data_IF_364480525915
#
_entry.id   IF_364480525915
#
_cell.length_a   1.000
_cell.length_b   1.000
_cell.length_c   1.000
_cell.angle_alpha   90.00
_cell.angle_beta   90.00
_cell.angle_gamma   90.00
#
_symmetry.space_group_name_H-M   'P 1'
#
loop_
_entity.id
_entity.type
_entity.pdbx_description
1 polymer ?
#
# COMPACT_ATOMS: atom_id res chain seq x y z
N UNK A 1 -25.32 3.39 -7.39
CA UNK A 1 -23.99 3.65 -7.48
C UNK A 1 -23.14 4.58 -8.22
N UNK A 2 -22.51 5.77 -7.07
CA UNK A 2 -22.01 6.77 -7.24
C UNK A 2 -20.82 7.00 -7.46
N UNK A 3 -20.41 6.81 -9.12
CA UNK A 3 -19.11 7.08 -9.51
C UNK A 3 -18.22 8.07 -8.60
N UNK A 4 -17.19 7.98 -8.08
CA UNK A 4 -16.35 8.77 -7.49
C UNK A 4 -15.85 9.29 -8.56
N UNK A 5 -16.27 10.52 -8.91
CA UNK A 5 -15.05 11.50 -9.51
C UNK A 5 -13.87 11.50 -9.66
N UNK A 6 -13.19 12.01 -10.38
CA UNK A 6 -12.11 12.14 -10.60
C UNK A 6 -12.04 13.87 -9.61
N UNK A 7 -11.03 13.92 -8.26
CA UNK A 7 -10.83 15.18 -7.55
C UNK A 7 -10.11 16.06 -8.04
N UNK A 8 -10.55 16.82 -9.60
CA UNK A 8 -9.98 18.12 -9.98
C UNK A 8 -11.07 19.20 -10.27
N UNK A 9 -11.51 19.66 -9.09
CA UNK A 9 -11.97 20.80 -9.23
C UNK A 9 -11.21 22.12 -9.27
N UNK A 10 -11.13 22.82 -10.32
CA UNK A 10 -10.11 24.31 -10.39
C UNK A 10 -8.44 23.89 -10.28
N UNK A 11 -8.10 22.43 -10.57
CA UNK A 11 -6.63 22.03 -10.87
C UNK A 11 -5.95 21.95 -9.36
N UNK A 12 -6.68 22.39 -8.10
CA UNK A 12 -5.79 21.81 -6.56
C UNK A 12 -6.03 20.40 -6.60
N UNK A 13 -5.00 20.07 -5.72
CA UNK A 13 -4.94 18.43 -5.35
C UNK A 13 -5.92 18.83 -4.21
N UNK A 14 -7.07 18.30 -3.88
CA UNK A 14 -8.00 17.72 -2.74
C UNK A 14 -6.49 16.94 -1.90
N UNK A 15 -6.43 17.63 -0.21
CA UNK A 15 -5.65 16.63 0.45
C UNK A 15 -6.42 15.31 0.71
N UNK A 16 -6.00 13.83 1.04
CA UNK A 16 -6.47 12.56 1.04
C UNK A 16 -5.86 12.31 1.82
N UNK A 17 -6.75 11.31 2.62
CA UNK A 17 -5.88 9.57 3.33
C UNK A 17 -5.58 9.00 2.64
N UNK A 18 -4.80 8.26 2.70
CA UNK A 18 -4.09 6.80 2.33
C UNK A 18 -3.74 6.14 3.71
N UNK A 19 -4.27 4.93 3.78
CA UNK A 19 -3.68 4.05 5.18
C UNK A 19 -3.28 2.98 3.81
N UNK A 20 -2.21 2.52 4.91
CA UNK A 20 -1.71 0.54 3.79
C UNK A 20 -1.39 -0.05 5.27
N UNK A 21 -1.25 -0.79 5.37
CA UNK A 21 -1.14 -2.23 5.44
C UNK A 21 0.15 -2.90 5.32
N UNK A 22 1.61 -3.11 5.61
CA UNK A 22 2.30 -4.23 5.42
C UNK A 22 2.30 -5.54 6.11
N UNK A 23 2.94 -6.79 5.65
CA UNK A 23 3.30 -8.25 5.70
C UNK A 23 1.30 -8.85 6.07
N UNK A 24 0.99 -8.54 5.13
CA UNK A 24 -1.13 -9.17 5.21
C UNK A 24 -0.75 -10.62 4.77
N UNK A 25 0.52 -11.21 4.44
CA UNK A 25 0.26 -12.48 3.98
C UNK A 25 -0.33 -13.41 4.93
N UNK A 26 -0.41 -13.40 6.63
CA UNK A 26 -0.97 -14.34 7.15
C UNK A 26 -2.59 -14.18 7.73
N UNK A 27 -3.11 -12.55 6.92
CA UNK A 27 -4.45 -12.74 7.36
C UNK A 27 -5.31 -13.09 6.15
N UNK A 28 -4.29 -13.89 5.13
CA UNK A 28 -5.25 -14.80 3.81
C UNK A 28 -4.70 -16.18 4.26
N UNK A 29 -4.36 -16.60 4.93
CA UNK A 29 -4.09 -18.27 5.33
C UNK A 29 -5.59 -18.66 5.52
N UNK A 30 -6.17 -18.48 6.70
CA UNK A 30 -7.79 -18.05 6.98
C UNK A 30 -8.60 -18.81 6.15
N UNK A 31 -8.33 -17.47 4.81
CA UNK A 31 -9.15 -17.35 3.51
C UNK A 31 -9.62 -18.66 2.64
N UNK A 32 -7.89 -19.48 2.56
CA UNK A 32 -7.26 -20.29 1.41
C UNK A 32 -6.77 -21.22 1.97
N UNK A 33 -6.64 -21.52 3.31
CA UNK A 33 -6.45 -22.61 4.15
C UNK A 33 -7.35 -23.91 3.59
N UNK A 34 -7.38 -25.21 4.74
CA UNK A 34 -8.46 -26.02 4.70
C UNK A 34 -9.26 -25.91 5.06
N UNK A 35 -9.75 -24.95 6.26
CA UNK A 35 -10.71 -24.87 6.78
C UNK A 35 -10.79 -23.68 6.57
N UNK A 36 -11.37 -22.88 5.36
CA UNK A 36 -11.28 -21.47 5.13
C UNK A 36 -12.55 -20.92 5.10
N UNK A 37 -12.47 -19.72 5.65
CA UNK A 37 -14.07 -18.78 5.91
C UNK A 37 -14.44 -18.47 4.58
N UNK A 38 -15.81 -18.82 4.69
CA UNK A 38 -16.65 -18.67 3.37
C UNK A 38 -16.56 -16.73 3.38
N UNK A 39 -16.70 -16.01 4.20
CA UNK A 39 -16.83 -14.36 4.20
C UNK A 39 -15.28 -14.14 4.73
N UNK A 40 -14.82 -13.57 3.63
CA UNK A 40 -13.40 -12.75 4.17
C UNK A 40 -13.38 -11.72 4.94
N UNK A 41 -14.63 -11.22 4.93
CA UNK A 41 -15.27 -9.95 6.54
C UNK A 41 -15.20 -10.45 7.47
N UNK A 42 -15.15 -11.57 7.67
CA UNK A 42 -14.94 -12.60 8.93
C UNK A 42 -13.51 -12.50 9.92
N UNK A 43 -12.70 -12.39 8.70
CA UNK A 43 -10.97 -12.24 9.17
C UNK A 43 -10.91 -11.22 10.07
N UNK A 44 -10.57 -10.79 11.06
CA UNK A 44 -10.50 -9.89 12.10
C UNK A 44 -9.90 -8.84 11.57
N UNK A 45 -8.40 -8.75 10.65
CA UNK A 45 -7.99 -7.63 9.99
C UNK A 45 -8.80 -6.86 9.04
N UNK A 46 -9.70 -7.99 7.67
CA UNK A 46 -10.33 -7.33 7.10
C UNK A 46 -12.10 -6.90 7.51
N UNK A 47 -12.68 -7.31 8.43
CA UNK A 47 -13.27 -6.42 9.40
C UNK A 47 -13.20 -5.49 9.87
N UNK A 48 -12.14 -5.26 10.51
CA UNK A 48 -11.22 -4.31 11.23
C UNK A 48 -11.71 -2.65 10.40
N UNK A 49 -10.86 -2.87 8.97
CA UNK A 49 -10.90 -2.09 7.91
C UNK A 49 -12.41 -1.97 7.14
N UNK A 50 -12.78 -2.82 6.88
CA UNK A 50 -14.19 -2.36 6.81
C UNK A 50 -14.92 -1.37 7.60
N UNK A 51 -15.06 -1.80 8.72
CA UNK A 51 -15.59 -1.01 9.80
C UNK A 51 -15.38 0.44 9.85
N UNK A 52 -13.57 0.62 8.81
CA UNK A 52 -13.28 1.68 9.55
C UNK A 52 -13.34 2.60 7.98
N UNK A 53 -13.83 1.66 7.03
CA UNK A 53 -14.29 2.40 5.68
C UNK A 53 -15.65 2.61 5.80
N UNK A 54 -16.18 2.03 6.54
CA UNK A 54 -18.00 2.06 6.64
C UNK A 54 -18.77 3.49 7.07
N UNK A 55 -17.49 3.42 8.21
CA UNK A 55 -17.70 4.42 9.24
C UNK A 55 -16.85 5.86 8.79
N UNK A 56 -15.82 6.01 8.20
CA UNK A 56 -15.09 7.13 8.05
C UNK A 56 -14.94 7.96 6.48
N UNK A 57 -15.10 6.72 5.60
CA UNK A 57 -14.79 6.83 4.04
C UNK A 57 -13.43 6.87 3.99
N UNK A 58 -12.22 6.44 4.82
CA UNK A 58 -10.81 5.78 4.50
C UNK A 58 -10.55 4.83 3.42
N UNK A 59 -9.54 4.46 2.75
CA UNK A 59 -9.33 3.87 1.60
C UNK A 59 -8.07 3.17 2.39
N UNK A 60 -7.37 0.98 2.14
CA UNK A 60 -7.01 0.44 2.26
C UNK A 60 -5.59 0.10 1.35
N UNK A 61 -4.42 -0.07 1.12
CA UNK A 61 -3.47 -0.74 0.44
C UNK A 61 -2.64 -1.93 1.11
N UNK A 62 -3.09 -3.22 1.06
CA UNK A 62 -2.18 -4.08 1.13
C UNK A 62 -1.41 -4.79 1.05
N UNK A 63 -0.41 -4.97 1.49
CA UNK A 63 0.60 -5.17 1.09
C UNK A 63 1.30 -6.96 1.27
N UNK A 64 1.76 -7.71 0.03
CA UNK A 64 1.88 -8.88 0.73
C UNK A 64 3.11 -9.19 0.21
N UNK A 65 3.83 -9.91 1.54
CA UNK A 65 4.61 -10.87 0.76
C UNK A 65 4.47 -12.04 0.09
N UNK A 66 4.80 -13.09 -0.92
CA UNK A 66 4.67 -14.72 -1.43
C UNK A 66 4.71 -15.28 -0.35
N UNK A 67 5.48 -15.48 0.16
CA UNK A 67 5.82 -16.43 1.04
C UNK A 67 5.98 -15.83 2.67
N UNK A 68 5.39 -16.86 3.93
CA UNK A 68 6.11 -16.75 5.29
C UNK A 68 6.55 -17.89 5.54
N UNK A 69 7.63 -18.36 4.40
CA UNK A 69 8.36 -19.63 4.52
C UNK A 69 7.44 -21.01 5.58
N UNK A 70 5.75 -21.02 6.04
CA UNK A 70 4.82 -22.01 6.07
C UNK A 70 4.03 -21.95 4.87
N UNK A 71 3.41 -20.98 4.61
CA UNK A 71 2.24 -20.61 3.55
C UNK A 71 2.95 -19.88 2.48
N UNK A 72 2.12 -19.64 1.42
CA UNK A 72 2.37 -19.16 0.35
C UNK A 72 1.33 -19.12 -0.31
N UNK A 73 1.28 -17.92 -1.53
CA UNK A 73 0.36 -17.58 -2.63
C UNK A 73 -0.23 -18.32 -3.76
N UNK A 74 0.28 -19.54 -3.77
CA UNK A 74 0.29 -20.61 -4.97
C UNK A 74 -1.04 -21.09 -5.00
N UNK A 75 -1.56 -21.36 -3.98
CA UNK A 75 -2.86 -21.85 -3.31
C UNK A 75 -3.88 -21.11 -3.69
N UNK A 76 -3.48 -19.61 -3.70
CA UNK A 76 -4.79 -18.55 -3.99
C UNK A 76 -5.44 -18.69 -5.29
N UNK A 77 -6.69 -18.92 -4.88
CA UNK A 77 -8.08 -19.08 -6.08
C UNK A 77 -8.99 -17.68 -5.85
N UNK A 78 -9.57 -17.65 -6.55
CA UNK A 78 -10.72 -16.64 -7.18
C UNK A 78 -11.67 -16.73 -6.00
N UNK A 79 -11.86 -17.75 -4.82
CA UNK A 79 -13.34 -18.15 -4.30
C UNK A 79 -13.97 -16.92 -3.39
N UNK A 80 -12.46 -15.67 -3.16
CA UNK A 80 -12.96 -14.65 -2.65
C UNK A 80 -13.21 -13.23 -4.16
N UNK A 81 -13.37 -13.50 -4.96
CA UNK A 81 -12.93 -12.63 -5.84
C UNK A 81 -14.34 -11.66 -5.56
N UNK A 82 -15.35 -12.09 -6.03
CA UNK A 82 -16.65 -11.42 -6.11
C UNK A 82 -16.49 -10.40 -4.73
N UNK A 83 -16.61 -10.66 -3.58
CA UNK A 83 -16.14 -10.32 -2.69
C UNK A 83 -14.91 -8.55 -2.52
N UNK A 84 -13.66 -9.49 -2.68
CA UNK A 84 -12.87 -8.11 -2.89
C UNK A 84 -12.85 -7.32 -4.25
N UNK A 85 -13.24 -7.37 -5.19
CA UNK A 85 -13.28 -6.79 -6.65
C UNK A 85 -14.60 -5.40 -6.29
N UNK A 86 -15.68 -6.32 -5.33
CA UNK A 86 -16.69 -5.13 -4.96
C UNK A 86 -15.87 -3.73 -3.64
N UNK A 87 -14.98 -4.64 -3.17
CA UNK A 87 -14.41 -3.47 -2.36
C UNK A 87 -13.23 -2.75 -2.79
N UNK A 88 -12.87 -2.91 -4.33
CA UNK A 88 -11.41 -2.40 -4.71
C UNK A 88 -11.16 -1.17 -5.07
N UNK A 89 -12.89 -0.52 -4.52
CA UNK A 89 -12.72 1.03 -4.82
C UNK A 89 -12.17 1.78 -3.10
N UNK A 90 -11.91 0.35 -2.47
CA UNK A 90 -11.56 1.84 -1.28
C UNK A 90 -10.37 0.35 -0.27
N UNK A 91 -10.47 -0.83 -1.18
CA UNK A 91 -9.29 -2.02 0.12
C UNK A 91 -8.63 -2.47 -2.16
N UNK A 92 -7.06 -2.12 -1.68
CA UNK A 92 -6.35 -3.34 -2.55
C UNK A 92 -5.34 -3.59 -2.37
N UNK A 93 -4.45 -4.33 -3.27
CA UNK A 93 -3.61 -5.80 -2.48
C UNK A 93 -2.18 -5.12 -3.68
N UNK A 94 -0.79 -5.25 -2.68
CA UNK A 94 0.24 -4.72 -4.13
C UNK A 94 1.34 -5.67 -3.23
N UNK A 95 2.30 -5.41 -4.30
CA UNK A 95 3.25 -6.99 -3.58
C UNK A 95 4.20 -5.66 -2.82
N UNK A 96 4.76 -6.65 -1.74
CA UNK A 96 5.55 -6.24 -0.29
C UNK A 96 7.20 -7.05 -1.07
N UNK A 97 7.21 -8.30 -1.15
CA UNK A 97 8.34 -8.88 -1.70
C UNK A 97 8.08 -10.15 -1.90
N UNK A 98 9.24 -11.41 -1.58
CA UNK A 98 9.48 -12.28 -1.90
C UNK A 98 8.85 -13.08 0.16
N UNK A 99 9.66 -12.83 0.45
CA UNK A 99 9.52 -13.16 2.24
C UNK A 99 10.20 -11.49 2.91
N UNK A 100 9.68 -12.33 4.36
CA UNK A 100 10.36 -10.81 5.33
C UNK A 100 12.23 -10.87 5.51
N UNK A 101 12.85 -11.78 4.52
CA UNK A 101 13.91 -12.23 4.74
C UNK A 101 14.97 -11.27 3.16
N UNK A 102 14.39 -11.28 2.06
CA UNK A 102 14.22 -11.26 0.92
C UNK A 102 14.66 -8.87 0.47
N UNK A 103 15.82 -8.99 0.30
CA UNK A 103 15.89 -7.56 -0.24
C UNK A 103 16.39 -7.87 -1.44
N UNK A 104 15.94 -6.30 -2.33
CA UNK A 104 16.37 -6.15 -4.09
C UNK A 104 17.19 -4.94 -3.77
N UNK A 105 18.21 -4.98 -2.71
CA UNK A 105 19.76 -4.10 -2.67
C UNK A 105 20.25 -4.30 -3.97
N UNK A 106 21.51 -3.78 -3.69
CA UNK A 106 23.02 -3.95 -4.49
C UNK A 106 22.82 -5.62 -4.86
N UNK A 107 23.29 -6.23 -6.03
CA UNK A 107 23.43 -7.79 -6.86
C UNK A 107 22.22 -8.48 -6.66
N UNK A 108 20.77 -8.28 -6.03
CA UNK A 108 19.65 -8.65 -6.68
C UNK A 108 19.85 -9.30 -8.26
N UNK A 109 18.91 -9.87 -8.54
CA UNK A 109 19.17 -10.36 -9.80
C UNK A 109 17.27 -10.09 -10.42
N UNK A 110 17.52 -8.90 -11.11
CA UNK A 110 16.36 -8.38 -11.74
C UNK A 110 15.20 -9.33 -12.39
N UNK A 111 16.03 -9.78 -13.28
CA UNK A 111 15.07 -11.19 -14.15
C UNK A 111 13.70 -11.76 -12.41
N UNK A 112 14.72 -12.02 -11.40
CA UNK A 112 14.10 -13.07 -10.29
C UNK A 112 13.16 -12.17 -9.97
N UNK A 113 13.38 -10.82 -9.36
CA UNK A 113 12.99 -9.99 -9.09
C UNK A 113 11.17 -9.67 -9.21
N UNK A 114 11.79 -9.37 -10.97
CA UNK A 114 10.29 -9.35 -11.98
C UNK A 114 9.32 -10.31 -12.43
N UNK A 115 9.69 -11.46 -11.87
CA UNK A 115 8.60 -12.84 -11.83
C UNK A 115 8.45 -13.13 -10.68
N UNK A 116 8.86 -12.50 -9.32
CA UNK A 116 8.46 -13.00 -7.79
C UNK A 116 7.31 -11.44 -8.15
N UNK A 117 7.14 -10.51 -8.66
CA UNK A 117 6.14 -9.26 -8.64
C UNK A 117 5.64 -10.20 -9.58
N UNK A 118 5.31 -10.31 -10.51
CA UNK A 118 4.47 -11.04 -11.34
C UNK A 118 3.46 -11.80 -11.18
N UNK A 119 4.64 -12.77 -10.35
CA UNK A 119 3.26 -14.26 -9.34
C UNK A 119 2.55 -13.52 -8.47
N UNK A 120 3.06 -12.50 -7.76
CA UNK A 120 2.36 -12.14 -6.85
C UNK A 120 1.09 -11.20 -7.40
N UNK A 121 1.38 -10.63 -8.18
CA UNK A 121 0.34 -9.57 -9.21
C UNK A 121 -0.53 -10.54 -9.57
N UNK A 122 -0.21 -11.08 -10.24
CA UNK A 122 -1.30 -12.63 -11.03
C UNK A 122 -2.30 -13.29 -10.14
N UNK A 123 -1.59 -13.34 -8.91
CA UNK A 123 -2.32 -13.86 -7.38
C UNK A 123 -3.65 -13.05 -6.95
N UNK A 124 -3.16 -11.42 -7.11
CA UNK A 124 -4.26 -10.62 -6.63
C UNK A 124 -5.37 -10.51 -7.98
N UNK A 125 -4.81 -10.30 -8.73
CA UNK A 125 -5.82 -10.71 -10.15
C UNK A 125 -6.77 -11.90 -10.09
N UNK A 126 -6.41 -12.84 -9.41
CA UNK A 126 -6.95 -14.23 -9.67
C UNK A 126 -8.17 -13.83 -8.04
N UNK A 127 -7.62 -13.15 -7.12
CA UNK A 127 -7.96 -13.29 -6.00
C UNK A 127 -8.84 -12.27 -6.05
N UNK A 128 -9.03 -11.00 -6.42
CA UNK A 128 -9.62 -9.56 -6.05
C UNK A 128 -9.44 -8.84 -7.19
N UNK A 129 -9.16 -9.60 -8.67
CA UNK A 129 -9.71 -8.46 -9.76
C UNK A 129 -8.59 -8.04 -10.07
N UNK A 130 -8.66 -7.20 -11.22
CA UNK A 130 -7.27 -6.34 -11.73
C UNK A 130 -7.53 -4.95 -10.81
N UNK A 131 -8.65 -4.17 -10.80
CA UNK A 131 -9.12 -3.19 -9.71
C UNK A 131 -8.59 -3.07 -8.73
N UNK A 132 -8.77 -4.25 -8.09
CA UNK A 132 -8.24 -4.83 -6.86
C UNK A 132 -6.68 -4.25 -7.15
N UNK A 133 -5.87 -4.11 -7.94
CA UNK A 133 -4.49 -4.51 -7.88
C UNK A 133 -3.40 -2.98 -7.36
N UNK A 134 -2.76 -2.49 -6.51
CA UNK A 134 -2.55 -1.46 -6.09
C UNK A 134 -0.36 -1.93 -6.42
N UNK A 135 -0.91 -0.71 -7.69
CA UNK A 135 0.71 -0.56 -8.71
C UNK A 135 1.57 0.34 -8.08
N UNK A 136 1.09 0.70 -6.87
CA UNK A 136 1.95 1.50 -6.27
C UNK A 136 2.55 1.12 -5.03
N UNK A 137 2.57 -0.22 -4.84
CA UNK A 137 3.28 -0.86 -3.43
C UNK A 137 4.20 -0.17 -2.78
N UNK A 138 4.31 -0.64 -1.68
CA UNK A 138 5.66 -0.10 -0.46
C UNK A 138 7.13 -1.78 -0.81
N UNK A 139 7.55 -1.87 -0.99
CA UNK A 139 8.56 -2.86 -1.18
C UNK A 139 9.41 -2.70 0.56
N UNK A 140 9.59 -4.42 0.87
CA UNK A 140 10.37 -4.66 1.91
C UNK A 140 11.51 -3.91 2.12
N UNK A 141 11.89 -3.37 3.59
CA UNK A 141 12.67 -2.59 3.46
C UNK A 141 13.08 -1.52 2.48
N UNK A 142 12.34 -0.73 1.66
CA UNK A 142 12.80 0.22 0.73
C UNK A 142 13.49 0.05 -0.20
N UNK A 143 13.92 -1.47 -0.48
CA UNK A 143 15.33 -1.51 -1.22
C UNK A 143 14.49 -1.76 -2.50
N UNK A 144 15.81 -1.58 -3.69
CA UNK A 144 15.39 -1.95 -4.96
C UNK A 144 16.04 -0.99 -5.23
N UNK A 145 17.23 -1.68 -6.50
CA UNK A 145 18.22 -1.16 -7.19
C UNK A 145 17.35 -0.97 -8.81
N UNK A 146 18.37 -0.19 -9.45
CA UNK A 146 17.30 0.35 -11.00
C UNK A 146 17.11 -0.32 -11.75
N UNK A 147 17.96 -1.68 -11.98
CA UNK A 147 17.37 -2.54 -12.82
C UNK A 147 16.19 -3.63 -12.30
N UNK A 148 16.21 -3.60 -11.35
CA UNK A 148 15.19 -4.17 -10.55
C UNK A 148 13.52 -3.48 -10.75
N UNK A 149 13.95 -2.31 -10.48
CA UNK A 149 12.59 -1.51 -10.88
C UNK A 149 12.28 -1.51 -11.76
N UNK A 150 13.03 -1.52 -12.88
CA UNK A 150 12.92 -1.74 -14.83
C UNK A 150 12.06 -2.97 -14.24
N UNK A 151 12.66 -4.21 -13.89
CA UNK A 151 12.00 -5.57 -13.87
C UNK A 151 10.55 -5.13 -13.34
N UNK A 152 10.38 -4.86 -12.38
CA UNK A 152 9.11 -4.38 -11.78
C UNK A 152 8.10 -3.72 -12.85
N UNK A 153 8.70 -2.62 -13.19
CA UNK A 153 7.75 -1.65 -13.99
C UNK A 153 7.62 -2.66 -15.78
N UNK A 154 8.53 -3.14 -16.23
CA UNK A 154 7.71 -4.42 -16.93
C UNK A 154 7.39 -5.36 -17.45
N UNK A 155 7.03 -6.03 -16.08
CA UNK A 155 6.12 -7.18 -15.57
C UNK A 155 4.68 -6.86 -16.11
N UNK A 156 3.95 -7.86 -15.88
CA UNK A 156 3.09 -8.07 -16.43
C UNK A 156 1.75 -6.99 -15.21
N UNK A 157 1.03 -6.09 -15.89
CA UNK A 157 0.53 -5.03 -14.74
C UNK A 157 1.57 -4.18 -13.31
N UNK A 158 2.69 -4.35 -13.92
CA UNK A 158 3.78 -3.46 -13.84
C UNK A 158 3.76 -2.36 -13.13
N UNK A 159 4.45 -1.66 -11.99
CA UNK A 159 4.12 -1.03 -10.90
C UNK A 159 4.12 0.68 -11.83
N UNK A 160 3.49 1.13 -11.42
CA UNK A 160 3.89 2.86 -11.62
C UNK A 160 4.86 3.75 -10.81
N UNK A 161 4.69 3.07 -9.57
CA UNK A 161 4.91 4.25 -8.22
C UNK A 161 5.80 3.22 -7.48
N UNK A 162 6.25 3.97 -6.28
CA UNK A 162 6.46 3.38 -4.97
C UNK A 162 6.32 4.30 -4.12
N UNK A 163 5.66 3.92 -2.58
CA UNK A 163 5.93 4.47 -1.26
C UNK A 163 7.31 3.88 -0.92
N UNK A 164 7.63 5.23 -0.31
CA UNK A 164 9.17 5.19 0.15
C UNK A 164 8.72 5.50 1.94
N UNK A 165 9.98 5.64 2.41
CA UNK A 165 10.31 5.44 3.89
C UNK A 165 9.77 6.77 4.71
N UNK A 166 9.09 6.89 5.73
CA UNK A 166 9.01 7.94 6.44
C UNK A 166 9.98 8.34 6.87
N UNK A 167 10.90 8.05 7.03
CA UNK A 167 11.93 8.59 7.61
C UNK A 167 13.43 8.96 6.36
N UNK A 168 14.62 9.94 7.41
CA UNK A 168 15.69 10.10 6.05
C UNK A 168 16.42 9.01 6.11
N UNK A 169 16.16 7.44 5.87
CA UNK A 169 17.46 6.35 6.01
C UNK A 169 17.97 6.98 4.84
N UNK A 170 19.09 6.17 4.04
CA UNK A 170 19.97 6.16 3.49
C UNK A 170 19.29 5.28 2.17
N UNK A 171 18.79 4.33 2.82
CA UNK A 171 18.20 3.19 1.54
C UNK A 171 16.95 3.03 1.50
N UNK A 172 16.65 4.19 0.52
CA UNK A 172 15.39 4.17 -0.05
C UNK A 172 15.44 3.97 -1.54
N UNK A 173 14.97 2.88 -2.36
CA UNK A 173 15.32 2.44 -3.37
C UNK A 173 16.87 2.90 -4.10
N UNK A 174 17.11 3.26 -5.59
CA UNK A 174 17.64 3.72 -5.84
C UNK A 174 18.40 5.19 -5.95
N UNK A 175 17.52 6.19 -5.10
CA UNK A 175 17.30 7.21 -4.89
C UNK A 175 18.30 7.78 -4.38
N UNK A 176 19.26 8.51 -5.03
CA UNK A 176 20.46 9.51 -4.30
C UNK A 176 20.08 10.82 -3.28
N UNK A 177 20.91 11.19 -2.49
CA UNK A 177 20.59 12.31 -1.38
C UNK A 177 19.89 13.21 -1.74
N UNK A 178 20.41 13.79 -2.77
CA UNK A 178 19.30 15.36 -3.27
C UNK A 178 17.88 14.59 -4.12
N UNK A 179 17.72 13.45 -4.65
CA UNK A 179 16.52 13.03 -4.85
C UNK A 179 15.58 13.01 -3.49
N UNK A 180 16.29 11.86 -2.54
CA UNK A 180 16.06 11.97 -0.66
C UNK A 180 15.67 13.36 -0.21
N UNK A 181 16.47 14.15 -0.43
CA UNK A 181 15.52 15.56 0.15
C UNK A 181 14.83 16.23 -0.68
N UNK A 182 14.78 16.24 -1.82
CA UNK A 182 13.24 16.83 -2.40
C UNK A 182 12.12 16.04 -2.16
N UNK A 183 12.21 14.73 -2.31
CA UNK A 183 11.06 13.97 -1.66
C UNK A 183 10.24 13.78 -0.53
N UNK A 184 11.36 14.30 0.76
CA UNK A 184 11.36 14.75 1.62
C UNK A 184 10.91 15.93 1.91
N UNK A 185 11.33 16.90 1.22
CA UNK A 185 10.57 18.65 1.33
C UNK A 185 9.11 18.51 0.10
N UNK A 186 8.78 17.91 -0.63
CA UNK A 186 7.83 17.82 -2.00
C UNK A 186 6.79 16.64 -1.44
N UNK A 187 7.14 15.71 -0.84
CA UNK A 187 6.27 14.32 -0.09
C UNK A 187 6.13 13.66 -1.86
N UNK A 188 6.15 13.99 -3.02
CA UNK A 188 6.03 13.00 -3.69
C UNK A 188 7.75 13.35 -4.77
N UNK A 189 7.79 12.65 -5.86
CA UNK A 189 8.97 12.98 -6.81
C UNK A 189 8.68 12.21 -7.89
N UNK A 190 8.73 12.35 -8.92
CA UNK A 190 8.55 11.85 -10.20
C UNK A 190 10.14 11.50 -10.77
N UNK A 191 10.23 10.32 -10.91
CA UNK A 191 11.86 9.37 -11.81
C UNK A 191 11.39 9.66 -13.16
N UNK A 192 11.59 11.10 -13.97
CA UNK A 192 11.30 10.47 -15.19
C UNK A 192 12.57 9.44 -16.23
N UNK A 193 13.42 9.23 -15.42
CA UNK A 193 14.24 8.32 -15.98
C UNK A 193 13.80 6.86 -15.76
N UNK A 194 12.97 6.79 -14.58
CA UNK A 194 12.40 5.46 -14.63
C UNK A 194 10.81 5.38 -15.08
N UNK A 195 10.42 6.66 -15.13
CA UNK A 195 9.32 6.37 -15.77
C UNK A 195 8.10 6.09 -14.05
N UNK A 196 8.91 6.58 -12.94
CA UNK A 196 8.17 5.86 -11.89
C UNK A 196 8.05 7.45 -10.81
N UNK A 197 6.76 7.03 -10.12
CA UNK A 197 6.36 7.88 -9.06
C UNK A 197 6.63 7.52 -7.84
N UNK A 198 7.58 8.15 -6.70
CA UNK A 198 8.13 7.91 -5.60
C UNK A 198 7.08 8.84 -4.83
N UNK A 199 6.42 8.29 -3.77
CA UNK A 199 5.46 8.74 -2.60
C UNK A 199 6.11 8.52 -1.71
N UNK A 200 6.09 9.71 -0.76
CA UNK A 200 6.72 9.62 0.63
C UNK A 200 5.71 9.02 1.69
N UNK A 201 5.58 8.32 2.46
CA UNK A 201 4.81 7.73 3.86
C UNK A 201 5.63 8.88 4.93
N UNK A 202 4.52 9.39 5.98
CA UNK A 202 4.32 10.60 6.18
C UNK A 202 4.73 9.52 7.96
N UNK A 203 4.04 8.81 8.40
CA UNK A 203 3.79 8.17 9.98
C UNK A 203 3.50 6.48 9.46
N UNK A 204 4.47 6.24 10.36
CA UNK A 204 4.46 4.85 10.70
C UNK A 204 3.84 4.57 12.02
N UNK A 205 2.26 3.95 12.11
CA UNK A 205 2.11 3.98 13.43
C UNK A 205 2.47 3.50 15.13
N UNK A 206 2.84 2.52 14.54
CA UNK A 206 3.91 2.24 15.97
C UNK A 206 5.16 3.06 15.90
N UNK A 207 5.15 3.87 15.47
CA UNK A 207 6.92 4.38 15.75
C UNK A 207 5.93 6.32 16.58
N UNK A 208 5.28 6.02 16.82
CA UNK A 208 4.22 7.48 17.27
C UNK A 208 3.30 7.09 18.74
N UNK A 209 3.70 8.28 19.66
CA UNK A 209 3.01 7.92 20.40
C UNK A 209 1.46 8.77 20.83
N UNK A 210 1.63 10.08 19.64
CA UNK A 210 0.42 10.85 19.40
C UNK A 210 -0.11 11.16 17.45
N UNK A 211 0.02 9.92 17.38
CA UNK A 211 -0.57 9.69 15.56
C UNK A 211 -1.39 11.42 15.17
N UNK A 212 -2.06 11.42 15.77
CA UNK A 212 -2.93 12.46 15.57
C UNK A 212 -2.50 13.87 15.26
N UNK A 213 -1.92 14.09 16.55
CA UNK A 213 -1.17 15.44 17.16
C UNK A 213 -0.25 15.73 16.13
N UNK A 214 1.12 14.39 15.51
CA UNK A 214 1.67 14.44 14.76
C UNK A 214 1.05 15.09 12.99
N UNK A 215 0.90 14.00 13.05
CA UNK A 215 -0.48 14.38 11.70
C UNK A 215 -1.06 15.92 11.29
N UNK A 216 -1.49 16.47 12.33
CA UNK A 216 -1.62 18.02 12.31
C UNK A 216 -0.34 18.90 12.43
N UNK A 217 0.73 18.78 12.84
CA UNK A 217 1.64 19.59 12.72
C UNK A 217 2.54 19.14 11.37
N UNK A 218 2.21 18.10 10.44
CA UNK A 218 2.44 17.85 9.46
C UNK A 218 1.77 18.75 8.10
N UNK A 219 0.60 19.11 8.61
CA UNK A 219 -0.84 19.80 8.20
C UNK A 219 -0.82 19.07 6.41
N UNK A 220 -2.04 18.89 5.95
CA UNK A 220 -2.66 18.07 4.70
C UNK A 220 -2.05 18.93 3.45
N UNK A 221 -0.59 19.06 3.16
CA UNK A 221 0.10 19.68 1.91
C UNK A 221 -0.45 19.72 0.65
N UNK A 222 -0.20 17.83 0.76
CA UNK A 222 -0.91 17.28 -0.31
C UNK A 222 -1.79 15.87 -0.31
N UNK A 223 -1.86 15.56 1.24
CA UNK A 223 -2.33 14.34 1.52
C UNK A 223 -1.21 13.73 2.10
N UNK A 224 -2.21 12.79 3.51
CA UNK A 224 -1.20 12.07 4.72
C UNK A 224 -1.38 10.63 4.15
N UNK A 225 -0.52 10.19 4.41
CA UNK A 225 0.38 8.46 3.94
C UNK A 225 0.65 8.17 5.43
N UNK A 226 -0.09 7.11 5.85
CA UNK A 226 0.05 6.24 7.18
C UNK A 226 0.46 4.57 7.04
N UNK A 227 0.98 4.33 7.41
CA UNK A 227 1.23 2.85 7.79
C UNK A 227 1.30 2.15 8.94
N UNK A 228 0.77 0.86 9.04
CA UNK A 228 1.73 0.16 10.21
C UNK A 228 1.90 -1.72 9.33
N UNK A 229 2.01 -2.13 10.42
CA UNK A 229 2.11 -3.90 9.87
C UNK A 229 1.13 -4.67 10.04
N UNK A 230 0.56 -5.64 9.70
CA UNK A 230 -0.29 -6.36 10.07
C UNK A 230 -0.68 -7.72 11.52
N UNK A 231 0.56 -8.01 11.94
CA UNK A 231 0.90 -8.84 12.82
C UNK A 231 0.79 -7.26 14.61
N UNK A 232 0.44 -6.17 13.82
CA UNK A 232 0.65 -5.19 14.85
C UNK A 232 -1.09 -4.93 15.16
N UNK A 233 -1.44 -5.30 14.14
CA UNK A 233 -3.26 -5.00 13.99
C UNK A 233 -3.98 -5.67 15.49
N UNK A 234 -3.27 -7.04 15.44
CA UNK A 234 -3.63 -7.70 17.13
C UNK A 234 -3.47 -6.83 18.27
N UNK A 235 -3.19 -5.63 18.27
CA UNK A 235 -2.63 -4.83 19.67
C UNK A 235 -3.99 -3.71 19.35
N UNK A 236 -4.35 -3.37 21.01
CA UNK A 236 -5.55 -2.68 20.83
C UNK A 236 -4.91 -1.13 20.80
N UNK A 237 -3.60 -0.42 21.06
CA UNK A 237 -2.90 0.68 21.11
C UNK A 237 -2.85 1.13 19.45
N UNK A 238 -2.75 0.02 18.77
CA UNK A 238 -1.92 0.23 16.97
C UNK A 238 -4.06 0.38 16.29
N UNK A 239 -4.69 -0.24 16.96
CA UNK A 239 -6.37 -0.28 16.32
C UNK A 239 -6.62 1.04 16.77
N UNK A 240 -6.48 1.43 18.01
CA UNK A 240 -7.40 2.54 18.80
C UNK A 240 -6.07 4.02 17.76
N UNK A 241 -4.91 3.68 17.81
CA UNK A 241 -4.27 4.86 16.66
C UNK A 241 -5.11 4.86 15.22
N UNK A 242 -4.81 3.81 14.50
CA UNK A 242 -5.65 3.62 13.25
C UNK A 242 -7.02 4.08 12.99
N UNK A 243 -7.73 3.68 13.91
CA UNK A 243 -9.25 4.31 14.22
C UNK A 243 -9.04 5.65 14.42
N UNK A 244 -7.80 6.50 14.94
CA UNK A 244 -7.96 7.98 15.18
C UNK A 244 -7.62 8.95 14.35
N UNK A 245 -6.83 8.19 13.22
CA UNK A 245 -6.37 8.61 12.34
C UNK A 245 -7.63 8.74 11.35
N UNK A 246 -8.41 7.63 10.99
CA UNK A 246 -9.30 8.18 10.35
C UNK A 246 -9.98 8.88 10.61
N UNK A 247 -11.01 9.05 11.82
CA UNK A 247 -12.08 9.94 12.58
C UNK A 247 -11.56 10.82 12.51
N UNK A 248 -10.18 11.51 12.57
CA UNK A 248 -9.48 12.53 12.57
C UNK A 248 -9.23 13.18 10.91
N UNK A 249 -8.86 12.42 10.36
CA UNK A 249 -9.08 12.56 8.73
C UNK A 249 -10.58 13.02 7.95
N UNK A 250 -11.54 11.90 8.46
CA UNK A 250 -12.88 12.72 8.33
C UNK A 250 -13.81 13.84 8.71
N UNK A 251 -12.62 14.37 10.24
CA UNK A 251 -13.29 15.34 10.80
C UNK A 251 -12.60 16.73 9.89
N UNK A 252 -11.25 16.34 9.61
CA UNK A 252 -10.83 17.34 8.63
C UNK A 252 -10.93 17.72 7.01
N UNK A 253 -11.89 16.85 6.78
CA UNK A 253 -12.49 16.63 5.69
C UNK A 253 -11.84 16.30 4.60
N UNK A 254 -10.94 15.21 4.64
CA UNK A 254 -9.94 14.34 4.11
C UNK A 254 -10.97 13.73 3.30
N UNK A 255 -10.73 12.99 2.18
CA UNK A 255 -11.28 12.00 1.28
C UNK A 255 -10.17 10.94 1.18
N UNK A 256 -10.80 9.69 1.41
CA UNK A 256 -9.89 8.47 1.59
C UNK A 256 -9.27 8.15 -0.20
N UNK A 257 -7.89 8.28 -0.53
CA UNK A 257 -7.87 8.18 -2.56
C UNK A 257 -6.66 6.96 -2.02
N UNK A 258 -6.40 6.49 -3.06
CA UNK A 258 -5.29 5.85 -3.36
C UNK A 258 -4.14 6.69 -4.34
N UNK A 259 -2.90 6.66 -3.84
CA UNK A 259 -1.57 7.23 -4.49
C UNK A 259 -1.80 6.88 -5.98
N UNK A 260 -1.83 5.75 -6.23
CA UNK A 260 -1.66 5.18 -7.95
C UNK A 260 -3.01 6.01 -8.68
N UNK A 261 -3.95 6.16 -7.96
CA UNK A 261 -4.93 6.72 -8.90
C UNK A 261 -4.82 8.36 -9.01
N UNK A 262 -3.95 8.90 -8.30
CA UNK A 262 -3.71 10.22 -8.56
C UNK A 262 -2.43 10.64 -9.69
N UNK A 263 -1.80 9.44 -10.37
CA UNK A 263 -0.53 9.25 -10.61
C UNK A 263 -1.23 8.93 -11.84
N UNK A 264 -1.80 7.96 -12.35
CA UNK A 264 -2.55 7.36 -13.68
C UNK A 264 -3.45 8.97 -14.18
N UNK A 265 -4.39 9.51 -13.19
CA UNK A 265 -5.00 10.69 -13.79
C UNK A 265 -3.69 11.88 -13.94
N UNK A 266 -2.92 12.00 -14.25
CA UNK A 266 -1.74 12.74 -14.67
C UNK A 266 -0.95 12.07 -15.77
N UNK A 267 -1.08 11.14 -16.45
CA UNK A 267 -0.31 10.42 -17.38
C UNK A 267 -1.48 10.57 -18.73
#
# INVERSE_FOLDING_TARGET
MRHVAPLRDGGALHPYLHLSVDDVIDDLTPLFGRAALEDPWRQPTFALLRTLHERYGVVFSLYLFRTNGVWNLDGVDGRHRDAFASASSWLRFGFHGEDAHTSYGRGSPPERAGDQYAAVARTIVAMAGEEALDRLPRIHRYTGHRDVLRAWRRAHHGITGLLTAEDDRSDTYHLDRRQRARLLALGEIVDEREDLTLVRTHLRLEASSDPVGDLRRLGPRSGVRVFTHAPLLTRPDVREALAGVAAWAAAEGLVGAFPADRIDGRR
#
